data_IF_439288395240
#
_entry.id   IF_439288395240
#
_cell.length_a   1.000
_cell.length_b   1.000
_cell.length_c   1.000
_cell.angle_alpha   90.00
_cell.angle_beta   90.00
_cell.angle_gamma   90.00
#
_symmetry.space_group_name_H-M   'P 1'
#
loop_
_entity.id
_entity.type
_entity.pdbx_description
1 polymer ?
#
# COMPACT_ATOMS: atom_id res chain seq x y z
N UNK A 1 2.28 -19.66 1.99
CA UNK A 1 3.59 -19.07 2.21
C UNK A 1 3.87 -18.37 3.72
N UNK A 2 4.58 -17.78 4.03
CA UNK A 2 4.32 -16.94 5.89
C UNK A 2 4.10 -15.96 5.35
N UNK A 3 2.40 -15.65 5.06
CA UNK A 3 2.11 -14.33 4.70
C UNK A 3 1.99 -13.63 5.88
N UNK A 4 1.60 -13.89 7.01
CA UNK A 4 1.19 -13.71 7.96
C UNK A 4 2.37 -12.97 8.80
N UNK A 5 3.64 -13.13 8.58
CA UNK A 5 4.83 -13.10 8.89
C UNK A 5 5.37 -11.21 8.06
N UNK A 6 5.35 -11.80 6.57
CA UNK A 6 5.39 -10.26 5.72
C UNK A 6 4.49 -9.39 6.48
N UNK A 7 3.23 -9.47 6.61
CA UNK A 7 2.49 -8.46 6.96
C UNK A 7 3.20 -7.91 8.51
N UNK A 8 3.47 -8.59 9.14
CA UNK A 8 4.30 -8.38 10.32
C UNK A 8 5.25 -7.15 10.07
N UNK A 9 5.92 -7.79 8.88
CA UNK A 9 7.10 -6.72 8.82
C UNK A 9 7.15 -5.75 8.06
N UNK A 10 5.91 -5.78 7.51
CA UNK A 10 5.51 -4.51 6.21
C UNK A 10 4.69 -3.79 7.66
N UNK A 11 4.26 -4.02 8.55
CA UNK A 11 3.38 -3.44 9.63
C UNK A 11 4.87 -2.07 10.81
N UNK A 12 5.96 -3.24 10.94
CA UNK A 12 7.24 -2.57 11.65
C UNK A 12 7.31 -1.70 11.01
N UNK A 13 7.83 -1.87 9.41
CA UNK A 13 8.18 -0.84 8.53
C UNK A 13 7.90 0.29 8.52
N UNK A 14 6.22 0.25 8.32
CA UNK A 14 5.44 1.15 8.13
C UNK A 14 5.61 2.27 9.17
N UNK A 15 5.16 1.31 10.74
CA UNK A 15 5.61 2.06 12.59
C UNK A 15 6.62 3.16 12.28
N UNK A 16 7.65 2.50 11.91
CA UNK A 16 9.21 3.16 11.79
C UNK A 16 9.15 4.73 10.91
N UNK A 17 8.75 4.51 9.73
CA UNK A 17 8.55 5.36 8.19
C UNK A 17 7.57 6.77 9.01
N UNK A 18 6.75 6.10 9.64
CA UNK A 18 5.19 7.12 9.89
C UNK A 18 5.84 7.64 11.51
N UNK A 19 6.96 7.72 11.72
CA UNK A 19 8.00 8.40 12.79
C UNK A 19 8.75 9.55 12.14
N UNK A 20 9.47 8.94 10.95
CA UNK A 20 10.50 9.33 10.49
C UNK A 20 10.29 10.52 9.52
N UNK A 21 8.98 10.46 8.30
CA UNK A 21 8.14 11.06 7.76
C UNK A 21 7.10 11.64 7.75
N UNK A 22 6.76 12.83 7.07
CA UNK A 22 5.76 13.72 7.06
C UNK A 22 4.59 12.67 6.62
N UNK A 23 3.30 12.98 7.41
CA UNK A 23 2.02 12.05 7.37
C UNK A 23 1.68 11.69 5.99
N UNK A 24 1.81 12.55 4.69
CA UNK A 24 1.57 12.29 3.73
C UNK A 24 2.89 12.05 2.66
N UNK A 25 3.20 11.48 3.62
CA UNK A 25 5.32 11.00 2.28
C UNK A 25 4.40 10.04 1.61
N UNK A 26 4.67 10.08 -0.02
CA UNK A 26 4.32 9.22 -0.73
C UNK A 26 5.15 7.84 -0.25
N UNK A 27 5.96 7.72 0.03
CA UNK A 27 6.97 6.46 0.06
C UNK A 27 6.03 5.96 1.49
N UNK A 28 4.68 6.09 2.07
CA UNK A 28 3.72 5.59 3.21
C UNK A 28 3.34 4.53 1.89
N UNK A 29 2.79 5.10 1.13
CA UNK A 29 1.76 4.14 -0.14
C UNK A 29 2.58 2.75 -0.50
N UNK A 30 3.85 2.93 -0.46
CA UNK A 30 4.06 1.67 -0.60
C UNK A 30 4.00 0.69 0.28
N UNK A 31 3.75 0.47 1.46
CA UNK A 31 3.30 -0.50 2.56
C UNK A 31 2.05 -0.75 2.66
N UNK A 32 1.36 0.01 2.26
CA UNK A 32 -0.12 -0.54 1.82
C UNK A 32 -0.19 -0.70 0.81
N UNK A 33 0.80 -1.12 -0.40
CA UNK A 33 0.29 -1.34 -1.86
C UNK A 33 1.09 -2.76 -1.59
N UNK A 34 2.18 -2.87 -0.35
CA UNK A 34 2.83 -4.17 -0.37
C UNK A 34 1.99 -5.20 0.44
N UNK A 35 1.26 -4.95 1.63
CA UNK A 35 0.06 -5.30 2.33
C UNK A 35 -0.67 -5.81 1.81
N UNK A 36 -1.13 -5.28 0.94
CA UNK A 36 -2.17 -5.18 -0.34
C UNK A 36 -2.15 -6.44 -1.40
N UNK A 37 -0.83 -6.65 -1.91
CA UNK A 37 -0.11 -7.45 -2.62
C UNK A 37 0.12 -9.59 -1.90
N UNK A 38 0.11 -9.33 -0.40
CA UNK A 38 -0.05 -10.25 0.16
C UNK A 38 -1.03 -10.96 0.63
N UNK A 39 -2.34 -9.63 0.89
CA UNK A 39 -3.41 -10.09 0.53
C UNK A 39 -4.24 -10.65 -0.42
N UNK A 40 -4.05 -10.50 -1.80
CA UNK A 40 -3.97 -10.57 -2.80
C UNK A 40 -3.86 -12.17 -3.12
N UNK A 41 -2.56 -12.00 -2.86
CA UNK A 41 -1.75 -13.41 -2.97
C UNK A 41 -2.79 -14.69 -2.10
N UNK A 42 -2.79 -14.49 -0.97
CA UNK A 42 -3.81 -15.29 0.05
C UNK A 42 -5.10 -15.50 -0.37
N UNK A 43 -5.81 -14.78 -1.19
CA UNK A 43 -7.21 -15.01 -1.84
C UNK A 43 -8.07 -14.07 -0.80
N UNK A 44 -7.71 -13.27 -0.16
CA UNK A 44 -7.89 -11.89 1.22
C UNK A 44 -8.46 -11.06 0.21
N UNK A 45 -9.58 -10.94 -0.90
CA UNK A 45 -9.13 -9.69 -1.71
C UNK A 45 -10.14 -8.44 -1.07
N UNK A 46 -11.02 -8.48 -0.24
CA UNK A 46 -11.60 -7.77 0.60
C UNK A 46 -10.64 -7.08 1.47
N UNK A 47 -9.71 -7.41 1.68
CA UNK A 47 -8.70 -6.70 2.77
C UNK A 47 -7.20 -6.08 1.38
N UNK A 48 -7.35 -6.73 0.47
CA UNK A 48 -6.23 -6.46 -0.65
C UNK A 48 -6.69 -5.28 -1.21
N UNK A 49 -8.26 -4.98 -1.52
CA UNK A 49 -8.60 -3.33 -2.28
C UNK A 49 -9.00 -2.60 -1.19
N UNK A 50 -8.71 -2.97 0.09
CA UNK A 50 -8.53 -1.91 1.28
C UNK A 50 -7.54 -1.54 1.36
N UNK A 51 -6.24 -2.11 1.62
CA UNK A 51 -4.95 -1.92 1.46
C UNK A 51 -3.96 -0.93 0.02
N UNK A 52 -4.88 -1.24 -1.17
CA UNK A 52 -4.62 -0.34 -1.95
C UNK A 52 -5.29 0.74 -1.67
N UNK A 53 -6.76 0.86 -1.77
CA UNK A 53 -7.37 2.42 -1.61
C UNK A 53 -6.70 2.71 -0.63
N UNK A 54 -6.09 2.95 0.70
CA UNK A 54 -4.62 2.91 1.35
C UNK A 54 -4.00 3.97 0.80
N UNK A 55 -3.38 2.99 -0.07
CA UNK A 55 -1.91 3.63 -0.81
C UNK A 55 -2.32 4.46 -2.23
N UNK A 56 -3.62 4.58 -2.74
CA UNK A 56 -3.73 5.37 -3.73
C UNK A 56 -4.47 6.75 -3.06
N UNK A 57 -4.98 6.90 -1.80
CA UNK A 57 -5.28 8.29 -1.20
C UNK A 57 -4.30 8.72 -0.91
N UNK A 58 -3.18 8.17 -0.33
CA UNK A 58 -1.73 8.77 0.22
C UNK A 58 -1.28 9.45 -1.03
N UNK A 59 -1.13 8.57 -2.47
CA UNK A 59 -0.33 8.97 -3.74
C UNK A 59 -1.18 10.28 -3.46
N UNK A 60 -3.04 10.05 -4.01
CA UNK A 60 -3.47 10.75 -4.70
C UNK A 60 -3.24 12.82 -3.80
N UNK A 61 -3.05 12.54 -2.74
CA UNK A 61 -2.61 13.72 -1.93
C UNK A 61 -1.09 14.27 -2.00
N UNK A 62 -0.39 13.24 -2.41
CA UNK A 62 1.16 13.36 -1.99
C UNK A 62 1.65 13.78 -3.57
N UNK A 63 0.88 13.22 -4.82
CA UNK A 63 2.02 13.23 -5.92
C UNK A 63 0.93 14.24 -7.12
N UNK A 64 1.85 14.59 -8.12
CA UNK A 64 1.03 15.31 -9.17
C UNK A 64 0.01 14.13 -9.77
N UNK A 65 -1.40 14.25 -10.46
CA UNK A 65 -2.37 13.70 -11.12
C UNK A 65 -1.65 13.10 -12.12
N UNK A 66 -0.44 13.12 -12.77
CA UNK A 66 0.12 12.14 -13.92
C UNK A 66 0.93 11.38 -13.57
N UNK A 67 1.24 11.10 -11.94
CA UNK A 67 2.43 10.44 -11.52
C UNK A 67 2.43 8.94 -11.94
N UNK A 68 2.94 8.32 -12.39
CA UNK A 68 3.34 6.96 -12.65
C UNK A 68 2.99 6.34 -11.62
N UNK A 69 3.18 6.41 -10.32
CA UNK A 69 2.20 5.52 -9.00
C UNK A 69 0.79 5.44 -8.90
N UNK A 70 0.21 6.33 -9.32
CA UNK A 70 -0.77 6.69 -9.31
C UNK A 70 -2.05 6.08 -10.40
N UNK A 71 -1.12 5.39 -11.83
CA UNK A 71 -1.32 4.47 -12.46
C UNK A 71 -1.49 3.26 -12.10
N UNK A 72 0.07 2.93 -11.62
CA UNK A 72 0.12 1.51 -10.47
C UNK A 72 -0.68 1.06 -9.22
N UNK A 73 -1.47 2.39 -8.58
CA UNK A 73 -2.12 2.13 -8.27
C UNK A 73 -3.44 1.46 -8.57
N UNK A 74 -3.87 2.22 -9.18
CA UNK A 74 -5.17 1.83 -10.52
C UNK A 74 -4.92 0.74 -10.74
N UNK A 75 -4.35 -0.01 -11.29
CA UNK A 75 -4.07 -1.24 -11.95
C UNK A 75 -3.75 -2.44 -10.99
N UNK A 76 -3.87 -1.98 -9.72
CA UNK A 76 -3.34 -3.22 -8.76
C UNK A 76 -4.77 -3.06 -8.09
N UNK A 77 -5.87 -2.31 -8.03
CA UNK A 77 -7.47 -2.32 -7.40
C UNK A 77 -7.80 -2.90 -8.97
N UNK A 78 -7.34 -2.81 -10.11
CA UNK A 78 -8.18 -3.50 -11.35
C UNK A 78 -8.17 -4.91 -10.98
N UNK A 79 -6.45 -5.59 -10.95
CA UNK A 79 -6.19 -7.22 -10.40
C UNK A 79 -6.78 -7.78 -9.44
N UNK A 80 -7.47 -7.20 -8.32
CA UNK A 80 -7.83 -7.98 -7.50
C UNK A 80 -9.20 -8.16 -7.93
#
# INVERSE_FOLDING_TARGET
>A
GEYEEAIKFYEKSFAIQQQSLPPNHPDLAMYYNNIGAVYNNMGEWSKAISSYQQALEIRQQSLPTNHPDLASSYNNLGMV
#
